data_IF_832101213387
#
_entry.id   IF_832101213387
#
_cell.length_a   1.000
_cell.length_b   1.000
_cell.length_c   1.000
_cell.angle_alpha   90.00
_cell.angle_beta   90.00
_cell.angle_gamma   90.00
#
_symmetry.space_group_name_H-M   'P 1'
#
loop_
_entity.id
_entity.type
_entity.pdbx_description
1 polymer ?
#
# COMPACT_ATOMS: atom_id res chain seq x y z
N UNK A 1 -12.76 2.84 18.24
CA UNK A 1 -12.21 1.75 17.19
C UNK A 1 -10.80 2.28 17.36
N UNK A 2 -9.80 1.30 17.55
CA UNK A 2 -8.28 1.95 17.53
C UNK A 2 -8.29 1.09 16.21
N UNK A 3 -7.91 2.43 15.11
CA UNK A 3 -7.35 2.17 13.70
C UNK A 3 -6.13 1.28 13.81
N UNK A 4 -6.03 0.04 13.26
CA UNK A 4 -4.72 -0.78 13.11
C UNK A 4 -3.79 0.33 12.24
N UNK A 5 -2.51 0.48 13.14
CA UNK A 5 -1.60 1.43 11.90
C UNK A 5 -1.06 0.82 10.82
N UNK A 6 -1.59 1.32 9.54
CA UNK A 6 -1.66 1.07 8.30
C UNK A 6 -0.50 0.28 7.77
N UNK A 7 0.84 0.63 8.15
CA UNK A 7 1.80 0.54 7.98
C UNK A 7 3.00 -0.44 9.05
N UNK A 8 2.96 -1.87 8.86
CA UNK A 8 3.73 -2.62 9.73
C UNK A 8 5.43 -3.03 9.60
N UNK A 9 6.08 -2.94 10.30
CA UNK A 9 7.05 -3.49 9.64
C UNK A 9 7.60 -4.94 9.64
N UNK A 10 8.34 -5.54 9.12
CA UNK A 10 8.61 -6.85 9.15
C UNK A 10 10.17 -7.08 9.26
N UNK A 11 10.90 -8.12 9.36
CA UNK A 11 12.36 -8.29 9.24
C UNK A 11 13.12 -7.58 8.25
N UNK A 12 12.31 -8.07 6.89
CA UNK A 12 12.69 -7.46 5.69
C UNK A 12 11.90 -7.01 4.52
N UNK A 13 11.11 -6.55 5.21
CA UNK A 13 9.56 -5.93 4.52
C UNK A 13 8.97 -5.22 5.36
N UNK A 14 7.92 -4.42 4.94
CA UNK A 14 6.55 -4.16 4.75
C UNK A 14 5.49 -4.35 4.90
N UNK A 15 4.31 -4.60 5.88
CA UNK A 15 2.53 -4.76 5.25
C UNK A 15 2.32 -3.64 5.35
N UNK A 16 1.62 -2.78 4.19
CA UNK A 16 0.58 -1.61 4.10
C UNK A 16 -0.85 -2.23 4.34
N UNK A 17 -1.95 -2.23 4.54
CA UNK A 17 -3.21 -1.62 4.41
C UNK A 17 -3.72 -0.90 4.39
N UNK A 18 -4.58 -0.54 3.52
CA UNK A 18 -5.58 0.48 2.83
C UNK A 18 -6.74 0.28 2.76
N UNK A 19 -7.50 1.21 3.46
CA UNK A 19 -8.79 0.88 3.63
C UNK A 19 -9.45 0.98 1.83
N UNK A 20 -10.29 0.14 1.71
CA UNK A 20 -11.73 0.00 0.25
C UNK A 20 -12.01 1.22 0.25
N UNK A 21 -12.53 1.85 1.88
CA UNK A 21 -13.65 3.07 1.67
C UNK A 21 -12.96 4.44 0.90
N UNK A 22 -11.84 4.09 1.56
CA UNK A 22 -10.77 5.54 1.23
C UNK A 22 -10.33 5.36 -0.12
N UNK A 23 -9.54 3.99 -0.83
CA UNK A 23 -8.73 3.70 -1.98
C UNK A 23 -9.90 3.33 -2.66
N UNK A 24 -9.87 4.20 -3.85
CA UNK A 24 -10.83 3.85 -5.20
C UNK A 24 -9.40 2.46 -5.98
N UNK A 25 -10.63 1.21 -6.35
CA UNK A 25 -10.08 0.42 -6.75
C UNK A 25 -8.67 -0.08 -7.83
N UNK A 26 -9.50 1.69 -8.78
CA UNK A 26 -8.43 1.66 -10.04
C UNK A 26 -7.31 2.07 -9.64
N UNK A 27 -7.08 3.08 -8.86
CA UNK A 27 -6.06 4.07 -8.52
C UNK A 27 -4.81 3.09 -7.57
N UNK A 28 -5.20 2.50 -7.30
CA UNK A 28 -5.29 1.03 -6.17
C UNK A 28 -4.15 0.60 -7.53
N UNK A 29 -5.12 0.08 -8.33
CA UNK A 29 -3.98 -0.77 -9.41
C UNK A 29 -3.24 -0.45 -10.64
N UNK A 30 -3.57 1.30 -10.83
CA UNK A 30 -2.69 1.81 -11.24
C UNK A 30 -1.11 2.21 -10.29
N UNK A 31 -1.33 2.35 -9.27
CA UNK A 31 -0.22 2.25 -8.56
C UNK A 31 0.59 1.19 -8.65
N UNK A 32 0.29 0.09 -8.28
CA UNK A 32 0.57 -1.39 -8.51
C UNK A 32 0.99 -1.60 -9.80
N UNK A 33 0.68 -0.47 -10.73
CA UNK A 33 1.21 -1.17 -12.39
C UNK A 33 2.63 -0.68 -12.78
N UNK A 34 2.92 0.25 -11.99
CA UNK A 34 3.84 1.16 -12.08
C UNK A 34 4.99 0.59 -11.50
N UNK A 35 4.66 0.00 -9.89
CA UNK A 35 5.70 -0.47 -9.20
C UNK A 35 6.06 -2.07 -8.35
N UNK A 36 5.87 -2.91 -9.55
CA UNK A 36 5.45 -4.38 -9.45
C UNK A 36 6.81 -5.01 -9.18
N UNK A 37 7.95 -4.68 -9.21
CA UNK A 37 9.11 -5.37 -9.10
C UNK A 37 9.39 -5.26 -7.41
N UNK A 38 8.58 -4.52 -6.56
CA UNK A 38 8.92 -4.54 -5.00
C UNK A 38 7.68 -4.36 -4.38
N UNK A 39 6.27 -4.51 -5.00
CA UNK A 39 5.53 -4.38 -4.26
C UNK A 39 4.63 -5.67 -4.95
N UNK A 40 4.25 -5.82 -3.66
CA UNK A 40 2.93 -7.32 -3.83
C UNK A 40 1.57 -7.37 -3.60
N UNK A 41 0.57 -7.18 -3.92
CA UNK A 41 -0.89 -7.93 -3.20
C UNK A 41 -0.90 -9.08 -2.40
N UNK A 42 -1.25 -8.82 -1.29
CA UNK A 42 -1.21 -10.20 -0.75
C UNK A 42 -2.92 -10.13 -0.49
N UNK A 43 -3.12 -11.38 0.46
CA UNK A 43 -4.54 -11.42 1.03
C UNK A 43 -5.35 -10.61 1.20
N UNK A 44 -6.15 -10.15 0.50
CA UNK A 44 -6.75 -8.65 0.48
C UNK A 44 -8.14 -8.93 1.86
N UNK A 45 -8.60 -8.35 2.47
CA UNK A 45 -10.07 -8.50 3.36
C UNK A 45 -10.73 -7.89 2.47
N UNK A 46 -12.16 -7.79 2.66
CA UNK A 46 -13.36 -7.03 2.08
C UNK A 46 -13.30 -5.97 2.71
N UNK A 47 -12.75 -5.53 3.53
CA UNK A 47 -12.39 -3.89 4.20
C UNK A 47 -11.05 -3.27 3.73
N UNK A 48 -10.10 -4.38 3.16
CA UNK A 48 -8.70 -3.86 2.63
C UNK A 48 -8.10 -4.18 1.92
N UNK A 49 -6.89 -3.33 0.86
CA UNK A 49 -6.27 -3.53 0.17
C UNK A 49 -4.86 -3.82 1.47
N UNK A 50 -4.56 -5.33 0.67
CA UNK A 50 -2.67 -5.63 1.39
C UNK A 50 -1.88 -5.55 0.74
N UNK A 51 -0.39 -4.70 1.15
CA UNK A 51 0.40 -4.82 0.21
C UNK A 51 1.36 -5.64 1.13
N UNK A 52 2.27 -6.01 0.49
CA UNK A 52 4.01 -6.47 0.71
C UNK A 52 4.69 -5.41 0.17
N UNK A 53 5.51 -4.49 0.88
CA UNK A 53 6.63 -3.83 0.65
C UNK A 53 7.97 -4.79 0.29
N UNK A 54 8.51 -5.29 -0.04
CA UNK A 54 9.76 -5.96 -0.95
C UNK A 54 11.17 -4.89 -0.48
N UNK A 55 10.99 -3.78 0.04
CA UNK A 55 12.24 -3.08 0.26
C UNK A 55 12.56 -2.85 1.95
N UNK A 56 14.21 -2.50 2.25
CA UNK A 56 14.76 -2.72 3.52
C UNK A 56 14.33 -1.11 4.36
N UNK A 57 14.10 -0.10 3.40
CA UNK A 57 14.12 1.40 3.44
C UNK A 57 12.64 1.71 3.80
N UNK A 58 12.46 2.84 4.73
CA UNK A 58 10.89 3.49 5.04
C UNK A 58 10.25 4.41 4.16
N UNK A 59 11.70 5.12 3.79
CA UNK A 59 11.71 6.13 2.58
C UNK A 59 10.56 5.68 0.93
N UNK A 60 11.31 4.61 0.63
CA UNK A 60 10.71 3.95 -0.34
C UNK A 60 9.11 4.07 -0.28
N UNK A 61 8.71 3.50 0.62
CA UNK A 61 7.25 3.11 1.18
C UNK A 61 6.78 4.23 1.47
N UNK A 62 7.19 5.78 1.69
CA UNK A 62 6.37 6.50 2.33
C UNK A 62 6.50 7.31 0.94
N UNK A 63 7.39 7.40 -0.48
CA UNK A 63 7.14 7.93 -1.49
C UNK A 63 5.88 7.04 -2.08
N UNK A 64 5.97 5.52 -1.94
CA UNK A 64 4.90 5.30 -2.85
C UNK A 64 3.33 5.45 -2.26
N UNK A 65 3.76 5.23 -0.87
CA UNK A 65 2.60 6.23 -0.34
C UNK A 65 1.70 7.60 -0.95
N UNK A 66 2.95 7.96 -0.70
CA UNK A 66 2.76 9.69 -1.91
C UNK A 66 2.48 9.61 -2.83
N UNK A 67 2.74 8.87 -4.02
CA UNK A 67 2.16 8.40 -5.38
C UNK A 67 0.93 8.02 -5.60
N UNK A 68 0.44 7.10 -4.24
CA UNK A 68 -0.83 6.97 -4.23
C UNK A 68 -1.99 7.98 -3.84
N UNK A 69 -1.50 9.00 -2.90
CA UNK A 69 -2.37 10.22 -2.27
C UNK A 69 -2.16 10.94 -3.66
N UNK A 70 -1.10 11.03 -4.41
CA UNK A 70 -1.32 11.92 -5.64
C UNK A 70 -2.16 11.78 -6.91
N UNK A 71 -2.22 10.26 -6.85
CA UNK A 71 -3.21 9.48 -7.85
C UNK A 71 -4.64 9.80 -7.44
N UNK A 72 -4.85 9.53 -6.60
CA UNK A 72 -6.35 9.73 -5.98
C UNK A 72 -6.95 11.35 -6.40
N UNK A 73 -5.72 12.13 -6.49
CA UNK A 73 -6.50 13.79 -6.54
C UNK A 73 -6.29 14.20 -7.87
N UNK A 74 -6.28 13.06 -9.10
CA UNK A 74 -6.42 13.71 -10.27
C UNK A 74 -7.48 12.78 -10.90
#
# INVERSE_FOLDING_TARGET
MEMPFPLTKKKDSFTLKLSKELYKHDTVQKALSEDKDWVEETEASDEYYCFRLKTAEIEDVLNWMNSLIYLQKG
#
